data_IF_000549714637
#
_entry.id   IF_000549714637
#
_cell.length_a   1.000
_cell.length_b   1.000
_cell.length_c   1.000
_cell.angle_alpha   90.00
_cell.angle_beta   90.00
_cell.angle_gamma   90.00
#
_symmetry.space_group_name_H-M   'P 1'
#
loop_
_entity.id
_entity.type
_entity.pdbx_description
1 polymer ?
#
# COMPACT_ATOMS: atom_id res chain seq x y z
N UNK A 1 -12.31 0.18 -13.85
CA UNK A 1 -12.74 -0.07 -15.39
C UNK A 1 -13.87 1.24 -15.57
N UNK A 2 -13.52 1.68 -16.72
CA UNK A 2 -14.89 2.92 -16.81
C UNK A 2 -16.08 3.21 -16.82
N UNK A 3 -16.60 1.64 -16.98
CA UNK A 3 -18.35 1.62 -16.95
C UNK A 3 -18.58 1.67 -18.05
N UNK A 4 -17.94 2.10 -19.30
CA UNK A 4 -18.63 2.46 -20.49
C UNK A 4 -19.44 1.92 -21.35
N UNK A 5 -20.50 2.12 -21.68
CA UNK A 5 -21.48 1.50 -22.75
C UNK A 5 -20.41 1.46 -24.07
N UNK A 6 -20.59 0.00 -25.03
CA UNK A 6 -19.81 0.40 -26.46
C UNK A 6 -19.62 1.46 -27.14
N UNK A 7 -21.30 1.76 -27.56
CA UNK A 7 -21.60 3.33 -27.94
C UNK A 7 -21.25 4.68 -27.42
N UNK A 8 -21.09 4.85 -25.82
CA UNK A 8 -19.75 5.73 -25.43
C UNK A 8 -18.62 5.65 -25.65
N UNK A 9 -17.87 4.64 -25.44
CA UNK A 9 -17.11 4.18 -26.18
C UNK A 9 -16.49 4.72 -27.49
N UNK A 10 -17.09 4.26 -28.62
CA UNK A 10 -16.95 4.58 -29.98
C UNK A 10 -17.50 6.27 -30.13
N UNK A 11 -18.02 6.72 -29.41
CA UNK A 11 -18.08 8.17 -29.77
C UNK A 11 -17.44 8.96 -28.93
N UNK A 12 -15.94 8.49 -28.43
CA UNK A 12 -15.22 9.45 -27.19
C UNK A 12 -13.79 9.21 -28.85
N UNK A 13 -13.32 11.03 -28.92
CA UNK A 13 -12.37 11.03 -28.85
C UNK A 13 -10.84 10.24 -28.29
N UNK A 14 -9.95 10.02 -29.09
CA UNK A 14 -8.77 9.45 -28.42
C UNK A 14 -8.41 10.41 -26.96
N UNK A 15 -8.33 11.75 -26.64
CA UNK A 15 -7.86 12.53 -26.46
C UNK A 15 -9.04 11.96 -24.69
N UNK A 16 -10.55 12.56 -25.54
CA UNK A 16 -11.29 12.38 -23.93
C UNK A 16 -11.88 11.00 -23.12
N UNK A 17 -11.04 9.85 -23.99
CA UNK A 17 -10.55 8.89 -23.02
C UNK A 17 -9.72 8.49 -22.45
N UNK A 18 -8.40 9.12 -23.03
CA UNK A 18 -7.39 9.53 -22.24
C UNK A 18 -7.49 10.45 -20.92
N UNK A 19 -8.48 11.54 -21.46
CA UNK A 19 -8.46 12.11 -19.62
C UNK A 19 -9.80 11.81 -18.68
N UNK A 20 -10.48 10.34 -19.48
CA UNK A 20 -11.18 9.61 -18.15
C UNK A 20 -10.78 8.90 -17.89
N UNK A 21 -9.25 8.01 -18.49
CA UNK A 21 -8.77 7.03 -17.56
C UNK A 21 -7.69 7.72 -16.74
N UNK A 22 -7.33 9.05 -16.98
CA UNK A 22 -6.36 9.80 -16.21
C UNK A 22 -7.66 9.90 -14.62
N UNK A 23 -8.92 10.71 -15.26
CA UNK A 23 -9.62 11.05 -13.88
C UNK A 23 -10.14 10.11 -13.12
N UNK A 24 -10.28 8.53 -13.94
CA UNK A 24 -10.38 7.45 -13.04
C UNK A 24 -9.33 6.86 -12.20
N UNK A 25 -8.31 7.44 -12.59
CA UNK A 25 -7.11 6.82 -12.11
C UNK A 25 -7.14 7.58 -10.59
N UNK A 26 -6.98 8.58 -10.53
CA UNK A 26 -6.82 9.72 -9.80
C UNK A 26 -8.08 9.55 -8.92
N UNK A 27 -9.80 9.15 -9.23
CA UNK A 27 -10.49 9.31 -8.26
C UNK A 27 -10.20 7.37 -7.22
N UNK A 28 -9.83 6.39 -7.83
CA UNK A 28 -9.06 5.53 -7.13
C UNK A 28 -7.86 5.37 -6.35
N UNK A 29 -7.38 6.46 -6.66
CA UNK A 29 -6.07 7.15 -5.85
C UNK A 29 -6.44 7.66 -4.42
N UNK A 30 -6.91 8.65 -4.79
CA UNK A 30 -7.96 9.41 -3.43
C UNK A 30 -9.47 8.36 -2.81
N UNK A 31 -9.80 7.31 -3.17
CA UNK A 31 -10.71 6.81 -2.70
C UNK A 31 -9.60 5.31 -1.82
N UNK A 32 -8.44 5.50 -2.14
CA UNK A 32 -7.11 4.23 -1.95
C UNK A 32 -7.03 5.34 -0.83
N UNK A 33 -6.56 6.40 -0.96
CA UNK A 33 -6.00 7.17 0.34
C UNK A 33 -7.04 7.51 1.50
N UNK A 34 -8.13 7.86 1.23
CA UNK A 34 -9.23 7.67 2.28
C UNK A 34 -9.47 6.20 3.31
N UNK A 35 -9.23 5.48 2.39
CA UNK A 35 -9.54 4.41 3.34
C UNK A 35 -8.54 4.21 3.74
N UNK A 36 -6.92 4.14 3.68
CA UNK A 36 -5.89 3.79 3.86
C UNK A 36 -5.68 4.98 5.47
N UNK A 37 -6.21 6.17 5.45
CA UNK A 37 -6.58 6.99 6.33
C UNK A 37 -7.39 6.44 7.66
N UNK A 38 -8.24 6.12 6.92
CA UNK A 38 -9.39 5.47 7.98
C UNK A 38 -8.96 4.41 8.62
N UNK A 39 -8.54 3.55 8.00
CA UNK A 39 -7.71 2.01 8.48
C UNK A 39 -6.63 2.36 9.89
N UNK A 40 -5.77 3.53 9.58
CA UNK A 40 -4.79 3.84 10.64
C UNK A 40 -5.39 4.56 11.84
N UNK A 41 -6.41 5.19 11.73
CA UNK A 41 -6.98 5.49 12.32
C UNK A 41 -7.77 4.61 13.47
N UNK A 42 -8.65 3.79 12.82
CA UNK A 42 -8.75 2.26 13.51
C UNK A 42 -8.08 1.81 13.93
N UNK A 43 -7.24 1.74 13.41
CA UNK A 43 -5.90 0.25 13.88
C UNK A 43 -5.06 1.08 15.09
N UNK A 44 -4.34 2.68 14.89
CA UNK A 44 -3.45 3.24 16.21
C UNK A 44 -4.77 3.31 17.45
N UNK A 45 -6.02 2.95 17.38
CA UNK A 45 -6.50 3.31 18.67
C UNK A 45 -6.34 1.74 19.60
N UNK A 46 -6.01 1.30 18.81
CA UNK A 46 -5.38 -0.19 19.94
C UNK A 46 -3.91 -0.11 19.71
N UNK A 47 -3.14 0.43 19.07
CA UNK A 47 -1.64 0.15 18.89
C UNK A 47 -1.04 1.31 19.72
N UNK A 48 0.15 1.23 20.49
CA UNK A 48 1.21 1.67 21.05
C UNK A 48 1.77 2.64 20.37
N UNK A 49 2.14 3.72 21.21
CA UNK A 49 2.62 4.87 20.41
C UNK A 49 3.93 4.69 19.24
N UNK A 50 4.76 3.75 19.71
CA UNK A 50 5.56 3.38 18.86
C UNK A 50 5.21 2.66 18.11
N UNK A 51 3.92 1.79 17.72
CA UNK A 51 3.50 0.86 16.64
C UNK A 51 2.76 1.60 15.93
N UNK A 52 2.17 3.01 15.75
CA UNK A 52 1.31 3.66 15.13
C UNK A 52 1.32 3.59 13.90
N UNK A 53 0.76 3.12 12.90
CA UNK A 53 0.70 3.32 11.57
C UNK A 53 0.06 4.70 10.73
N UNK A 54 0.59 5.11 9.80
CA UNK A 54 0.15 6.09 8.62
C UNK A 54 -0.58 5.78 7.47
N UNK A 55 -0.84 6.82 6.85
CA UNK A 55 -1.88 5.98 5.85
C UNK A 55 -0.87 5.93 5.00
N UNK A 56 0.07 6.32 4.51
CA UNK A 56 0.89 5.98 3.69
C UNK A 56 2.01 4.74 3.93
N UNK A 57 2.33 4.31 4.80
CA UNK A 57 2.73 3.54 5.22
C UNK A 57 1.79 2.18 4.62
N UNK A 58 0.30 1.94 4.89
CA UNK A 58 -0.83 1.36 4.71
C UNK A 58 -0.81 1.10 3.28
N UNK A 59 -0.14 2.71 2.39
CA UNK A 59 -0.60 2.49 0.74
C UNK A 59 0.82 1.82 0.37
N UNK A 60 1.73 1.41 1.24
CA UNK A 60 3.46 1.23 0.58
C UNK A 60 4.13 1.98 0.07
N UNK A 61 3.81 3.77 0.57
CA UNK A 61 4.76 4.61 -0.15
C UNK A 61 5.97 4.76 0.78
N UNK A 62 7.14 4.91 -0.01
CA UNK A 62 8.35 5.40 0.71
C UNK A 62 8.92 3.94 1.36
N UNK A 63 8.49 2.49 0.98
CA UNK A 63 9.17 0.56 1.02
C UNK A 63 10.26 1.12 -0.06
N UNK A 64 11.68 0.79 0.37
CA UNK A 64 12.48 0.37 -0.71
C UNK A 64 12.14 -0.50 -0.57
N UNK A 65 12.16 -1.24 -1.94
CA UNK A 65 12.06 -2.76 -2.43
C UNK A 65 13.42 -3.64 -1.67
N UNK A 66 13.00 -4.44 -0.51
CA UNK A 66 13.52 -5.37 0.03
C UNK A 66 14.56 -6.49 -1.06
N UNK A 67 15.32 -6.53 -1.54
CA UNK A 67 15.99 -7.32 -2.56
C UNK A 67 16.35 -8.69 -1.60
N UNK A 68 16.52 -9.59 -2.55
CA UNK A 68 16.83 -10.85 -2.07
C UNK A 68 17.79 -11.42 -0.96
N UNK A 69 18.71 -10.35 -1.10
CA UNK A 69 20.07 -10.30 -0.09
C UNK A 69 19.47 -9.85 1.50
N UNK A 70 19.03 -8.34 1.27
CA UNK A 70 18.40 -8.00 1.75
C UNK A 70 16.97 -8.79 3.08
N UNK A 71 16.48 -9.57 2.46
CA UNK A 71 15.41 -10.48 3.13
C UNK A 71 16.36 -11.77 3.49
N UNK A 72 17.28 -12.08 3.47
CA UNK A 72 18.26 -13.36 3.77
C UNK A 72 19.22 -12.87 5.18
N UNK A 73 19.57 -11.64 4.76
CA UNK A 73 20.01 -11.11 6.07
C UNK A 73 19.16 -10.62 7.17
N UNK A 74 18.25 -10.64 6.73
CA UNK A 74 16.86 -10.08 7.95
C UNK A 74 16.38 -11.54 8.81
N UNK A 75 16.57 -12.70 7.92
CA UNK A 75 15.61 -13.79 8.30
C UNK A 75 17.37 -14.26 8.86
N UNK A 76 18.51 -14.19 8.44
CA UNK A 76 19.45 -14.47 9.62
C UNK A 76 19.61 -13.91 10.75
N UNK A 77 19.45 -12.87 10.91
CA UNK A 77 19.48 -11.57 12.06
C UNK A 77 18.26 -11.99 12.89
N UNK A 78 17.07 -12.44 12.77
CA UNK A 78 16.00 -13.22 13.54
C UNK A 78 16.05 -14.36 14.18
N UNK A 79 17.12 -15.31 13.00
CA UNK A 79 17.33 -16.85 13.84
C UNK A 79 18.25 -16.81 14.66
N UNK A 80 19.72 -15.72 14.69
CA UNK A 80 20.44 -15.14 15.65
C UNK A 80 19.96 -15.01 17.06
N UNK A 81 18.66 -14.36 16.66
CA UNK A 81 18.16 -13.35 18.08
C UNK A 81 17.29 -14.84 18.52
N UNK A 82 16.52 -15.28 18.19
CA UNK A 82 15.79 -16.77 18.47
C UNK A 82 16.63 -17.69 19.03
N UNK A 83 17.56 -17.93 18.85
CA UNK A 83 18.87 -18.93 19.12
C UNK A 83 19.29 -18.07 20.55
N UNK A 84 19.82 -16.75 20.75
CA UNK A 84 20.14 -15.90 21.93
C UNK A 84 19.35 -16.47 23.26
N UNK A 85 17.84 -16.18 22.49
CA UNK A 85 16.59 -16.13 23.40
C UNK A 85 16.41 -17.27 24.22
N UNK A 86 16.38 -18.50 23.17
CA UNK A 86 16.38 -20.24 24.19
C UNK A 86 17.55 -20.15 24.57
N UNK A 87 18.83 -20.02 24.86
CA UNK A 87 19.99 -20.45 25.13
C UNK A 87 20.35 -19.88 26.85
N UNK A 88 19.46 -18.63 27.37
CA UNK A 88 19.21 -18.26 28.60
C UNK A 88 18.77 -19.04 29.33
N UNK A 89 18.07 -20.02 29.40
CA UNK A 89 17.45 -20.51 30.70
C UNK A 89 18.23 -21.93 31.00
#
# INVERSE_FOLDING_TARGET
>A
MLGLKPWEFWRLTPGEFTEMCEGYNLRVEAEMQRLAWHAANLMNVHLKKQHRVTADQLLGKGKKRMTPEDRESGVQKLREQIARMKGGH
#
